data_IF_549917340485
#
_entry.id   IF_549917340485
#
_cell.length_a   1.000
_cell.length_b   1.000
_cell.length_c   1.000
_cell.angle_alpha   90.00
_cell.angle_beta   90.00
_cell.angle_gamma   90.00
#
_symmetry.space_group_name_H-M   'P 1'
#
loop_
_entity.id
_entity.type
_entity.pdbx_description
1 polymer ?
#
# COMPACT_ATOMS: atom_id res chain seq x y z
N UNK A 1 20.76 -3.35 -26.00
CA UNK A 1 20.40 -3.96 -25.07
C UNK A 1 21.09 -3.27 -23.82
N UNK A 2 20.19 -1.90 -23.38
CA UNK A 2 20.38 -1.40 -22.13
C UNK A 2 19.98 -1.65 -20.95
N UNK A 3 20.59 -2.87 -20.14
CA UNK A 3 20.49 -3.21 -18.91
C UNK A 3 20.74 -1.75 -17.75
N UNK A 4 19.49 -0.76 -18.00
CA UNK A 4 19.74 -0.13 -17.21
C UNK A 4 19.40 -0.39 -15.81
N UNK A 5 20.15 -0.45 -14.82
CA UNK A 5 19.60 -1.17 -13.15
C UNK A 5 18.66 -0.46 -12.65
N UNK A 6 17.03 -0.98 -12.47
CA UNK A 6 16.19 0.08 -12.63
C UNK A 6 16.65 0.39 -10.88
N UNK A 7 16.77 2.00 -10.96
CA UNK A 7 17.14 2.60 -10.40
C UNK A 7 15.75 2.47 -9.06
N UNK A 8 15.78 1.66 -8.28
CA UNK A 8 14.75 1.52 -7.36
C UNK A 8 14.08 2.81 -6.74
N UNK A 9 12.84 3.19 -6.90
CA UNK A 9 12.33 4.11 -6.37
C UNK A 9 11.88 4.54 -5.23
N UNK A 10 12.92 5.48 -4.37
CA UNK A 10 12.84 5.55 -3.13
C UNK A 10 11.27 5.99 -2.91
N UNK A 11 11.03 5.62 -1.49
CA UNK A 11 9.45 6.27 -1.20
C UNK A 11 9.11 8.00 -1.52
N UNK A 12 10.48 9.18 -1.21
CA UNK A 12 9.95 10.40 -1.45
C UNK A 12 9.65 10.70 -2.89
N UNK A 13 9.96 9.42 -4.34
CA UNK A 13 9.63 9.70 -5.48
C UNK A 13 8.09 8.91 -5.76
N UNK A 14 7.59 7.69 -5.08
CA UNK A 14 6.22 7.31 -5.13
C UNK A 14 5.52 8.36 -4.50
N UNK A 15 5.32 8.92 -3.43
CA UNK A 15 4.90 10.34 -2.86
C UNK A 15 4.77 11.24 -3.52
N UNK A 16 5.80 11.65 -4.25
CA UNK A 16 6.23 12.88 -5.34
C UNK A 16 5.50 13.25 -6.54
N UNK A 17 4.72 11.26 -6.77
CA UNK A 17 4.27 11.37 -7.99
C UNK A 17 2.60 11.25 -7.50
N UNK A 18 2.57 12.01 -6.55
CA UNK A 18 0.93 11.91 -5.59
C UNK A 18 0.27 10.57 -5.64
N UNK A 19 1.23 9.53 -5.03
CA UNK A 19 0.73 7.98 -4.95
C UNK A 19 0.15 8.33 -3.66
N UNK A 20 -1.46 7.82 -3.63
CA UNK A 20 -2.23 7.91 -2.37
C UNK A 20 -1.57 6.33 -1.75
N UNK A 21 -1.48 6.81 -0.06
CA UNK A 21 -1.31 5.13 0.84
C UNK A 21 -2.39 4.91 0.86
N UNK A 22 -2.53 3.36 0.82
CA UNK A 22 -3.31 2.52 0.93
C UNK A 22 -3.84 2.39 2.61
N UNK A 23 -4.24 2.24 3.39
CA UNK A 23 -4.07 1.25 4.53
C UNK A 23 -3.07 1.69 5.77
N UNK A 24 -3.48 2.99 6.23
CA UNK A 24 -2.21 3.92 6.79
C UNK A 24 -2.44 3.10 8.15
N UNK A 25 -1.37 2.78 8.47
CA UNK A 25 -1.24 2.17 9.96
C UNK A 25 -1.34 2.79 11.11
N UNK A 26 -2.25 2.77 12.01
CA UNK A 26 -2.10 3.47 13.36
C UNK A 26 -1.64 3.04 14.59
N UNK A 27 -0.55 3.52 15.06
CA UNK A 27 0.13 2.97 16.52
C UNK A 27 -0.79 3.04 17.47
N UNK A 28 -1.02 1.80 17.97
CA UNK A 28 -1.84 1.07 18.77
C UNK A 28 -1.38 1.59 20.41
N UNK A 29 -1.63 1.50 21.50
CA UNK A 29 -1.50 2.01 22.33
C UNK A 29 -0.29 0.82 23.27
N UNK A 30 -0.11 -0.41 22.60
CA UNK A 30 1.05 -1.20 22.76
C UNK A 30 2.08 -1.39 21.75
N UNK A 31 2.01 -0.34 21.01
CA UNK A 31 3.42 0.19 20.37
C UNK A 31 3.53 -0.27 18.89
N UNK A 32 2.53 -1.49 18.51
CA UNK A 32 2.17 -2.47 17.54
C UNK A 32 1.45 -1.36 16.40
N UNK A 33 1.78 -1.52 14.76
CA UNK A 33 0.42 -1.37 14.18
C UNK A 33 -0.47 -2.15 13.94
N UNK A 34 -1.67 -0.87 13.89
CA UNK A 34 -3.04 -1.33 13.58
C UNK A 34 -3.58 -1.02 12.20
N UNK A 35 -4.49 -1.96 12.25
CA UNK A 35 -4.85 -1.72 10.83
C UNK A 35 -5.74 -0.66 11.31
N UNK A 36 -6.49 0.35 9.89
CA UNK A 36 -7.95 1.10 10.10
C UNK A 36 -9.22 0.48 10.55
N UNK A 37 -9.87 1.34 11.81
CA UNK A 37 -10.97 0.33 12.14
C UNK A 37 -12.08 0.71 11.29
N UNK A 38 -12.20 1.24 9.90
CA UNK A 38 -12.68 1.17 8.73
C UNK A 38 -12.46 0.08 7.90
N UNK A 39 -13.78 -0.64 7.61
CA UNK A 39 -13.43 -1.66 6.61
C UNK A 39 -13.16 -0.93 5.64
N UNK A 40 -12.38 -1.61 4.95
CA UNK A 40 -11.78 -1.28 3.63
C UNK A 40 -13.29 -0.99 2.57
N UNK A 41 -12.99 0.01 1.78
CA UNK A 41 -14.02 0.62 0.82
C UNK A 41 -13.48 0.82 -0.92
N UNK A 42 -14.05 0.40 -1.67
CA UNK A 42 -13.17 0.30 -2.83
C UNK A 42 -13.45 2.34 -3.16
N UNK A 43 -14.11 2.77 -2.52
CA UNK A 43 -14.23 4.67 -2.88
C UNK A 43 -12.50 5.35 -1.56
N UNK A 44 -12.42 4.26 -1.25
CA UNK A 44 -11.44 4.60 -0.46
C UNK A 44 -10.02 4.53 -1.02
N UNK A 45 -9.82 4.17 -2.20
CA UNK A 45 -9.11 3.85 -3.41
C UNK A 45 -8.78 5.98 -3.82
N UNK A 46 -9.85 6.07 -3.60
CA UNK A 46 -9.96 7.31 -4.80
C UNK A 46 -9.56 8.57 -3.90
N UNK A 47 -9.93 8.62 -2.38
CA UNK A 47 -9.87 9.47 -0.80
C UNK A 47 -8.08 9.76 -0.93
N UNK A 48 -7.43 8.34 -1.29
CA UNK A 48 -6.05 7.83 -0.70
C UNK A 48 -5.01 9.38 -1.52
N UNK A 49 -5.79 9.58 -2.93
CA UNK A 49 -5.28 10.56 -3.57
C UNK A 49 -5.13 12.07 -3.56
N UNK A 50 -5.31 12.22 -2.32
CA UNK A 50 -5.54 13.38 -2.07
C UNK A 50 -6.68 14.44 -2.59
N UNK A 51 -7.63 14.05 -3.09
CA UNK A 51 -8.41 14.80 -4.43
C UNK A 51 -10.11 14.03 -4.46
N UNK A 52 -11.00 15.05 -4.56
CA UNK A 52 -12.13 14.29 -4.58
C UNK A 52 -11.57 13.82 -5.91
N UNK A 53 -12.31 12.30 -6.03
CA UNK A 53 -12.43 11.62 -7.37
C UNK A 53 -13.43 11.95 -7.92
N UNK A 54 -13.60 12.85 -9.28
CA UNK A 54 -14.22 13.23 -10.36
C UNK A 54 -14.47 11.65 -10.88
N UNK A 55 -15.86 10.94 -11.06
CA UNK A 55 -16.44 9.70 -11.91
C UNK A 55 -15.64 9.38 -12.86
N UNK A 56 -14.43 10.19 -13.38
CA UNK A 56 -13.90 10.49 -14.33
C UNK A 56 -12.44 10.36 -14.04
N UNK A 57 -11.48 9.93 -13.88
CA UNK A 57 -10.18 10.00 -13.18
C UNK A 57 -9.12 9.33 -13.95
N UNK A 58 -8.00 9.89 -14.25
CA UNK A 58 -6.89 9.23 -14.42
C UNK A 58 -6.14 8.53 -13.13
N UNK A 59 -7.24 6.89 -13.31
CA UNK A 59 -6.62 6.05 -13.11
C UNK A 59 -5.21 6.42 -12.15
N UNK A 60 -5.00 6.63 -11.02
CA UNK A 60 -3.46 6.55 -10.68
C UNK A 60 -2.64 5.55 -10.80
N UNK A 61 -2.23 5.62 -11.21
CA UNK A 61 -1.32 4.26 -12.35
C UNK A 61 -0.33 3.53 -10.77
N UNK A 62 -0.25 3.96 -9.69
CA UNK A 62 0.19 3.70 -8.58
C UNK A 62 -0.15 4.16 -7.65
N UNK A 63 -0.08 2.77 -6.27
CA UNK A 63 -0.51 2.71 -4.97
C UNK A 63 0.37 2.60 -4.38
N UNK A 64 0.20 2.94 -3.12
CA UNK A 64 0.78 2.02 -1.97
C UNK A 64 0.17 1.53 -0.78
N UNK A 65 0.39 0.14 -0.46
CA UNK A 65 -0.03 -0.35 0.31
C UNK A 65 0.29 -0.85 1.52
N UNK A 66 0.25 -0.02 2.48
CA UNK A 66 0.94 -0.42 3.95
C UNK A 66 0.65 -1.72 4.70
N UNK A 67 1.33 -1.95 5.45
CA UNK A 67 1.53 -3.54 5.77
C UNK A 67 2.65 -3.38 6.78
N UNK A 68 2.51 -4.21 8.15
CA UNK A 68 3.21 -4.03 8.92
C UNK A 68 4.79 -4.21 8.90
N UNK A 69 5.55 -3.94 9.44
CA UNK A 69 6.80 -3.91 9.42
C UNK A 69 7.46 -5.53 9.89
N UNK A 70 6.76 -5.87 10.98
CA UNK A 70 7.37 -7.02 11.96
C UNK A 70 6.23 -7.89 12.27
N UNK A 71 5.58 -8.50 11.14
CA UNK A 71 4.34 -8.78 11.15
C UNK A 71 4.41 -10.45 11.97
N UNK A 72 5.49 -11.20 12.14
CA UNK A 72 5.82 -11.80 12.89
C UNK A 72 6.08 -11.73 14.11
N UNK A 73 6.92 -10.70 14.68
CA UNK A 73 6.58 -10.07 16.22
C UNK A 73 5.52 -9.62 16.61
N UNK A 74 4.88 -9.25 15.70
CA UNK A 74 2.66 -8.83 15.98
C UNK A 74 2.44 -9.36 16.36
N UNK A 75 2.34 -10.61 15.05
CA UNK A 75 1.46 -12.39 15.23
C UNK A 75 1.74 -12.67 16.78
N UNK A 76 3.15 -13.21 17.33
CA UNK A 76 3.47 -13.71 18.50
C UNK A 76 3.02 -13.09 19.70
N UNK A 77 3.16 -11.62 19.35
CA UNK A 77 2.33 -10.71 20.53
C UNK A 77 0.95 -10.80 20.65
N UNK A 78 0.21 -10.88 19.43
CA UNK A 78 -1.17 -10.43 19.33
C UNK A 78 -1.48 -11.05 18.54
N UNK A 79 -2.05 -12.76 18.53
CA UNK A 79 -2.14 -13.19 17.05
C UNK A 79 -3.64 -12.82 16.63
N UNK A 80 -4.58 -12.16 17.89
CA UNK A 80 -5.64 -11.24 17.08
C UNK A 80 -5.60 -10.03 16.55
N UNK A 81 -4.33 -9.96 16.65
CA UNK A 81 -4.23 -8.10 15.88
C UNK A 81 -3.63 -8.94 14.62
N UNK A 82 -2.66 -9.77 14.73
CA UNK A 82 -1.79 -11.11 13.41
C UNK A 82 -3.01 -11.25 12.80
N UNK A 83 -4.64 -11.92 13.18
CA UNK A 83 -5.46 -11.79 11.98
C UNK A 83 -6.39 -11.11 11.33
N UNK A 84 -6.62 -9.83 12.25
CA UNK A 84 -6.91 -8.34 11.98
C UNK A 84 -6.31 -7.90 10.62
N UNK A 85 -5.01 -8.00 10.62
CA UNK A 85 -4.19 -7.54 9.73
C UNK A 85 -3.63 -8.36 8.58
N UNK A 86 -3.92 -9.76 8.32
CA UNK A 86 -4.04 -10.26 7.13
C UNK A 86 -5.58 -10.33 6.68
N UNK A 87 -6.91 -10.29 7.15
CA UNK A 87 -7.95 -9.65 7.47
C UNK A 87 -8.20 -8.58 6.09
N UNK A 88 -7.40 -7.88 6.57
CA UNK A 88 -7.48 -6.63 6.34
C UNK A 88 -6.89 -6.25 4.85
N UNK A 89 -5.35 -7.17 4.71
CA UNK A 89 -4.90 -6.89 3.70
C UNK A 89 -4.60 -7.82 2.81
N UNK A 90 -5.70 -9.17 2.79
CA UNK A 90 -6.48 -10.19 2.00
C UNK A 90 -7.33 -9.68 1.45
N UNK A 91 -8.14 -8.57 1.88
CA UNK A 91 -9.43 -7.95 1.54
C UNK A 91 -9.33 -6.83 0.29
N UNK A 92 -8.14 -6.21 0.80
CA UNK A 92 -7.12 -4.61 -0.22
C UNK A 92 -6.43 -5.51 -1.48
N UNK A 93 -6.14 -6.82 -1.06
CA UNK A 93 -5.07 -7.04 -2.11
C UNK A 93 -6.22 -7.53 -3.37
N UNK A 94 -7.46 -8.54 -2.78
CA UNK A 94 -8.19 -8.83 -3.63
C UNK A 94 -8.95 -8.31 -4.82
N UNK A 95 -9.93 -6.87 -3.89
CA UNK A 95 -10.23 -5.97 -4.63
C UNK A 95 -9.75 -4.96 -5.60
N UNK A 96 -7.89 -4.79 -5.19
CA UNK A 96 -7.16 -4.35 -5.58
C UNK A 96 -7.07 -4.90 -7.20
N UNK A 97 -7.01 -6.62 -7.12
CA UNK A 97 -6.57 -7.54 -8.21
C UNK A 97 -7.46 -7.35 -9.10
N UNK A 98 -8.69 -7.59 -8.73
CA UNK A 98 -9.95 -7.56 -9.23
C UNK A 98 -9.74 -6.40 -10.55
N UNK A 99 -9.64 -5.38 -9.47
CA UNK A 99 -9.15 -3.89 -10.58
C UNK A 99 -7.88 -3.62 -11.52
N UNK A 100 -7.33 -4.74 -11.80
CA UNK A 100 -6.10 -4.72 -12.44
C UNK A 100 -5.30 -4.13 -11.68
N UNK A 101 -4.72 -4.33 -10.60
CA UNK A 101 -3.47 -3.72 -9.80
C UNK A 101 -2.26 -4.74 -9.71
N UNK A 102 -1.38 -4.85 -10.27
CA UNK A 102 -0.58 -5.74 -9.50
C UNK A 102 0.91 -4.91 -8.98
N UNK A 103 1.13 -5.69 -7.84
CA UNK A 103 2.60 -5.29 -6.93
C UNK A 103 3.76 -5.69 -7.85
N UNK A 104 4.04 -4.89 -7.74
CA UNK A 104 5.66 -4.22 -9.04
C UNK A 104 6.83 -4.04 -8.23
N UNK A 105 6.49 -3.57 -6.61
CA UNK A 105 7.69 -3.31 -5.67
C UNK A 105 7.89 -2.96 -4.46
N UNK A 106 8.24 -3.19 -3.27
CA UNK A 106 8.52 -3.41 -2.32
C UNK A 106 9.41 -2.38 -1.84
N UNK A 107 8.72 -0.91 -0.44
CA UNK A 107 9.61 -0.43 0.31
C UNK A 107 9.63 -0.34 1.49
N UNK A 108 10.68 -0.40 2.12
CA UNK A 108 11.13 -0.67 3.25
C UNK A 108 11.80 0.42 4.47
N UNK A 109 11.19 1.31 4.32
CA UNK A 109 11.50 2.55 5.36
C UNK A 109 12.13 1.76 6.88
N UNK A 110 13.18 2.70 6.84
CA UNK A 110 13.85 2.20 8.37
C UNK A 110 13.81 2.93 9.40
N UNK A 111 13.52 3.06 10.48
CA UNK A 111 13.34 4.68 11.23
C UNK A 111 13.22 3.62 12.55
N UNK A 112 12.68 4.60 13.59
CA UNK A 112 12.15 4.65 15.32
C UNK A 112 10.69 3.59 15.28
N UNK A 113 9.97 3.93 14.11
CA UNK A 113 9.10 3.54 13.65
C UNK A 113 9.01 2.85 11.52
N UNK A 114 9.56 0.99 12.36
CA UNK A 114 9.44 0.97 10.54
C UNK A 114 8.43 0.56 9.65
N UNK A 115 8.04 0.77 8.91
CA UNK A 115 7.04 0.86 7.70
C UNK A 115 7.89 0.14 6.65
N UNK A 116 6.82 -0.50 5.88
CA UNK A 116 6.69 -1.47 4.47
C UNK A 116 5.58 -0.96 3.94
N UNK A 117 5.55 -0.93 2.71
CA UNK A 117 4.73 -0.60 1.65
C UNK A 117 4.78 -1.69 0.04
N UNK A 118 3.93 -2.12 0.04
CA UNK A 118 3.66 -2.75 -1.60
C UNK A 118 3.32 -1.49 -2.74
N UNK A 119 4.28 -1.49 -3.60
CA UNK A 119 3.65 -0.41 -4.77
C UNK A 119 2.92 -1.71 -5.62
N UNK A 120 1.66 -1.14 -5.92
CA UNK A 120 0.97 -1.34 -6.84
C UNK A 120 0.89 -0.68 -8.27
N UNK A 121 0.61 -1.00 -9.26
CA UNK A 121 0.77 -0.42 -10.22
C UNK A 121 -0.56 -1.36 -11.41
N UNK A 122 -1.18 -0.18 -12.19
CA UNK A 122 -2.22 -0.74 -13.05
C UNK A 122 -1.69 -1.32 -14.23
N UNK A 123 -1.60 -2.39 -14.57
CA UNK A 123 -1.61 -3.72 -15.16
C UNK A 123 -1.92 -3.07 -17.10
N UNK A 124 -2.64 -2.20 -17.11
CA UNK A 124 -2.86 -1.38 -18.52
C UNK A 124 -1.92 -0.35 -19.02
N UNK A 125 -0.86 0.10 -17.74
CA UNK A 125 -0.66 1.09 -18.18
C UNK A 125 1.19 0.27 -19.06
N UNK A 126 1.01 -0.38 -20.13
CA UNK A 126 2.20 -0.46 -20.52
C UNK A 126 2.94 0.38 -20.93
N UNK A 127 4.35 0.12 -20.70
CA UNK A 127 5.72 0.75 -20.85
C UNK A 127 5.44 1.10 -22.47
N UNK A 128 4.61 2.94 -22.66
CA UNK A 128 4.57 3.36 -24.24
C UNK A 128 5.56 2.53 -24.88
N UNK A 129 5.31 2.12 -26.33
CA UNK A 129 6.16 2.34 -27.46
C UNK A 129 6.46 3.69 -27.88
#
# INVERSE_FOLDING_TARGET
MSEHPRRQLDLAHYLSAGTGIINPTRLGAAGWPQPPDQPWQPSAIAQAAGASLPKDLPQSALYLLEIPSDFLGLKNADPELGLAWRLHVRTLMQDLFERGYLITDFVYLRGEHPRSFYVLSHGERTLGE
#
